data_IF_598384474659
#
_entry.id   IF_598384474659
#
_cell.length_a   1.000
_cell.length_b   1.000
_cell.length_c   1.000
_cell.angle_alpha   90.00
_cell.angle_beta   90.00
_cell.angle_gamma   90.00
#
_symmetry.space_group_name_H-M   'P 1'
#
loop_
_entity.id
_entity.type
_entity.pdbx_description
1 polymer ?
2 polymer ?
3 water ?
#
# COMPACT_ATOMS: atom_id res chain seq x y z
N UNK A 1 11.40 17.23 -13.83
CA UNK A 1 11.30 18.09 -12.61
C UNK A 1 9.86 18.54 -12.38
N UNK A 2 8.95 18.16 -13.29
CA UNK A 2 7.53 18.44 -13.08
C UNK A 2 6.98 17.48 -12.02
N UNK A 3 6.30 18.05 -11.02
CA UNK A 3 5.89 17.29 -9.86
C UNK A 3 4.66 17.94 -9.23
N UNK A 4 3.80 17.11 -8.65
CA UNK A 4 2.63 17.52 -7.89
C UNK A 4 2.79 17.05 -6.45
N UNK A 5 2.56 17.95 -5.50
CA UNK A 5 2.61 17.66 -4.07
C UNK A 5 1.28 18.06 -3.47
N UNK A 6 0.65 17.18 -2.67
CA UNK A 6 -0.67 17.47 -2.14
C UNK A 6 -0.70 17.32 -0.62
N UNK A 7 -1.67 17.99 -0.01
CA UNK A 7 -1.85 17.93 1.44
C UNK A 7 -3.28 18.26 1.82
N UNK A 8 -3.60 17.94 3.05
CA UNK A 8 -4.90 18.23 3.61
C UNK A 8 -5.22 17.23 4.70
N UNK A 9 -6.24 17.55 5.49
CA UNK A 9 -6.61 16.74 6.64
C UNK A 9 -7.15 15.39 6.22
N UNK A 10 -6.66 14.33 6.86
CA UNK A 10 -7.03 12.98 6.48
C UNK A 10 -7.91 12.23 7.44
N UNK A 11 -8.47 12.88 8.45
CA UNK A 11 -9.47 12.28 9.33
C UNK A 11 -10.64 13.24 9.38
N UNK A 12 -11.81 12.75 9.03
CA UNK A 12 -13.02 13.56 9.01
C UNK A 12 -14.13 12.80 9.72
N UNK A 13 -15.02 13.54 10.42
CA UNK A 13 -16.24 12.90 10.91
C UNK A 13 -17.30 12.98 9.83
N UNK A 14 -18.23 12.03 9.78
CA UNK A 14 -19.35 12.15 8.85
C UNK A 14 -20.03 13.50 8.95
N UNK A 15 -20.36 14.05 7.78
CA UNK A 15 -21.04 15.32 7.53
C UNK A 15 -20.05 16.47 7.42
N UNK A 16 -18.77 16.27 7.74
CA UNK A 16 -17.77 17.31 7.56
C UNK A 16 -17.37 17.49 6.10
N UNK A 17 -16.58 18.52 5.82
CA UNK A 17 -16.13 18.83 4.47
C UNK A 17 -14.68 18.39 4.29
N UNK A 18 -14.43 17.61 3.26
CA UNK A 18 -13.07 17.30 2.85
C UNK A 18 -12.46 18.48 2.10
N UNK A 19 -11.22 18.82 2.43
CA UNK A 19 -10.52 19.90 1.78
C UNK A 19 -9.09 19.47 1.51
N UNK A 20 -8.70 19.46 0.24
CA UNK A 20 -7.36 19.08 -0.16
C UNK A 20 -6.79 20.13 -1.11
N UNK A 21 -5.47 20.28 -1.10
CA UNK A 21 -4.77 21.18 -2.00
C UNK A 21 -3.64 20.46 -2.69
N UNK A 22 -3.38 20.82 -3.94
CA UNK A 22 -2.30 20.30 -4.75
C UNK A 22 -1.45 21.46 -5.22
N UNK A 23 -0.13 21.30 -5.18
CA UNK A 23 0.79 22.30 -5.66
C UNK A 23 1.62 21.73 -6.80
N UNK A 24 1.78 22.51 -7.87
CA UNK A 24 2.55 22.11 -9.04
C UNK A 24 3.91 22.81 -9.07
N UNK A 25 4.96 22.05 -9.36
CA UNK A 25 6.31 22.54 -9.52
C UNK A 25 6.87 22.19 -10.89
N UNK A 26 7.68 23.10 -11.43
CA UNK A 26 8.41 22.88 -12.67
C UNK A 26 7.75 23.38 -13.94
N UNK A 27 6.55 23.95 -13.83
CA UNK A 27 5.77 24.44 -14.96
C UNK A 27 4.59 25.18 -14.35
N UNK A 28 3.86 25.93 -15.19
CA UNK A 28 2.64 26.55 -14.70
C UNK A 28 1.42 25.70 -15.05
N UNK A 29 0.28 26.06 -14.48
CA UNK A 29 -0.95 25.31 -14.73
C UNK A 29 -1.46 25.48 -16.16
N UNK A 30 -1.09 26.56 -16.83
CA UNK A 30 -1.55 26.84 -18.17
C UNK A 30 -1.31 25.66 -19.09
N UNK A 31 -2.27 25.38 -19.95
CA UNK A 31 -2.12 24.40 -20.97
C UNK A 31 -2.75 23.06 -20.68
N UNK A 32 -3.16 22.82 -19.44
CA UNK A 32 -3.79 21.55 -19.09
C UNK A 32 -4.96 21.78 -18.14
N UNK A 33 -5.87 20.83 -18.16
CA UNK A 33 -6.78 20.65 -17.04
C UNK A 33 -6.11 19.79 -16.00
N UNK A 34 -6.56 19.96 -14.75
CA UNK A 34 -6.00 19.33 -13.55
C UNK A 34 -7.14 18.63 -12.83
N UNK A 35 -6.95 17.36 -12.52
CA UNK A 35 -8.04 16.52 -12.02
C UNK A 35 -7.79 16.04 -10.60
N UNK A 36 -8.91 15.68 -9.96
CA UNK A 36 -8.90 14.89 -8.73
C UNK A 36 -9.51 13.53 -9.02
N UNK A 37 -8.85 12.50 -8.49
CA UNK A 37 -9.20 11.10 -8.67
C UNK A 37 -9.07 10.45 -7.31
N UNK A 38 -10.01 9.60 -6.93
CA UNK A 38 -9.89 8.88 -5.68
C UNK A 38 -9.93 7.38 -5.90
N UNK A 39 -9.48 6.63 -4.89
CA UNK A 39 -9.45 5.19 -4.95
C UNK A 39 -10.00 4.66 -3.63
N UNK A 40 -11.04 3.88 -3.72
CA UNK A 40 -11.57 3.24 -2.51
C UNK A 40 -11.59 1.73 -2.68
N UNK A 41 -11.53 0.97 -1.58
CA UNK A 41 -11.45 -0.49 -1.72
C UNK A 41 -12.66 -1.06 -2.42
N UNK A 42 -13.83 -0.47 -2.23
CA UNK A 42 -15.06 -1.03 -2.76
C UNK A 42 -15.43 -0.55 -4.14
N UNK A 43 -15.05 0.68 -4.50
CA UNK A 43 -15.45 1.26 -5.77
C UNK A 43 -14.30 1.48 -6.72
N UNK A 44 -13.05 1.25 -6.30
CA UNK A 44 -11.94 1.36 -7.20
C UNK A 44 -11.58 2.80 -7.48
N UNK A 45 -10.99 3.02 -8.66
CA UNK A 45 -10.59 4.35 -9.08
C UNK A 45 -11.75 5.12 -9.67
N UNK A 46 -11.97 6.33 -9.15
CA UNK A 46 -13.07 7.18 -9.56
C UNK A 46 -12.57 8.57 -9.87
N UNK A 47 -12.89 9.08 -11.06
CA UNK A 47 -12.59 10.44 -11.45
C UNK A 47 -13.65 11.39 -10.89
N UNK A 48 -13.20 12.45 -10.22
CA UNK A 48 -14.11 13.36 -9.54
C UNK A 48 -14.44 14.57 -10.41
N UNK A 49 -13.43 15.14 -11.05
CA UNK A 49 -13.64 16.31 -11.87
C UNK A 49 -12.32 16.97 -12.18
N UNK A 50 -12.41 18.12 -12.83
CA UNK A 50 -11.24 18.79 -13.34
C UNK A 50 -11.44 20.30 -13.34
N UNK A 51 -10.31 21.01 -13.35
CA UNK A 51 -10.31 22.46 -13.41
C UNK A 51 -9.13 22.93 -14.26
N UNK A 52 -9.29 24.08 -14.94
CA UNK A 52 -8.19 24.67 -15.71
C UNK A 52 -7.69 25.96 -15.03
N UNK A 53 -6.69 26.59 -15.66
CA UNK A 53 -6.05 27.72 -15.00
C UNK A 53 -6.96 28.93 -14.86
N UNK A 54 -8.02 29.01 -15.65
CA UNK A 54 -8.98 30.10 -15.55
C UNK A 54 -10.10 29.82 -14.56
N UNK A 55 -10.10 28.65 -13.95
CA UNK A 55 -11.11 28.28 -13.00
C UNK A 55 -12.32 27.61 -13.58
N UNK A 56 -12.30 27.29 -14.87
CA UNK A 56 -13.42 26.55 -15.46
C UNK A 56 -13.37 25.11 -14.98
N UNK A 57 -14.55 24.56 -14.67
CA UNK A 57 -14.62 23.26 -14.03
C UNK A 57 -15.58 22.35 -14.77
N UNK A 58 -15.34 21.05 -14.65
CA UNK A 58 -16.31 20.06 -15.06
C UNK A 58 -16.23 18.91 -14.08
N UNK A 59 -17.39 18.50 -13.57
CA UNK A 59 -17.45 17.53 -12.49
C UNK A 59 -18.17 16.26 -12.93
N UNK A 60 -17.72 15.11 -12.44
CA UNK A 60 -18.48 13.88 -12.56
C UNK A 60 -19.87 14.10 -11.99
N UNK A 61 -20.93 13.89 -12.76
CA UNK A 61 -22.30 14.10 -12.23
C UNK A 61 -22.58 13.41 -10.91
N UNK A 62 -21.90 12.30 -10.60
CA UNK A 62 -22.10 11.63 -9.32
C UNK A 62 -21.62 12.49 -8.15
N UNK A 63 -20.80 13.50 -8.40
CA UNK A 63 -20.31 14.36 -7.33
C UNK A 63 -20.82 15.78 -7.42
N UNK A 64 -21.52 16.14 -8.49
CA UNK A 64 -21.87 17.53 -8.72
C UNK A 64 -22.63 18.17 -7.57
N UNK A 65 -23.38 17.39 -6.81
CA UNK A 65 -24.16 18.01 -5.74
C UNK A 65 -23.30 18.42 -4.55
N UNK A 66 -22.06 17.96 -4.47
CA UNK A 66 -21.27 18.12 -3.25
C UNK A 66 -19.87 18.67 -3.48
N UNK A 67 -19.41 18.79 -4.70
CA UNK A 67 -18.01 19.06 -4.96
C UNK A 67 -17.79 20.49 -5.44
N UNK A 68 -16.62 21.01 -5.08
CA UNK A 68 -16.14 22.30 -5.55
C UNK A 68 -14.65 22.20 -5.80
N UNK A 69 -14.17 22.99 -6.77
CA UNK A 69 -12.75 23.08 -7.07
C UNK A 69 -12.39 24.53 -7.32
N UNK A 70 -11.18 24.93 -6.91
CA UNK A 70 -10.70 26.28 -7.13
C UNK A 70 -9.22 26.21 -7.51
N UNK A 71 -8.72 27.32 -8.08
CA UNK A 71 -7.35 27.41 -8.53
C UNK A 71 -6.76 28.76 -8.11
N UNK A 72 -5.50 28.74 -7.69
CA UNK A 72 -4.74 29.94 -7.33
C UNK A 72 -3.49 29.93 -8.21
N UNK A 73 -3.56 30.62 -9.34
CA UNK A 73 -2.44 30.62 -10.29
C UNK A 73 -1.22 31.33 -9.73
N UNK A 74 -1.39 32.25 -8.78
CA UNK A 74 -0.23 32.92 -8.20
C UNK A 74 0.63 31.97 -7.38
N UNK A 75 0.09 30.81 -6.98
CA UNK A 75 0.80 29.79 -6.22
C UNK A 75 0.93 28.49 -7.00
N UNK A 76 0.40 28.45 -8.22
CA UNK A 76 0.28 27.22 -8.99
C UNK A 76 -0.30 26.10 -8.13
N UNK A 77 -1.40 26.44 -7.47
CA UNK A 77 -2.12 25.49 -6.63
C UNK A 77 -3.55 25.33 -7.12
N UNK A 78 -4.13 24.17 -6.83
CA UNK A 78 -5.56 23.97 -7.05
C UNK A 78 -6.08 23.07 -5.94
N UNK A 79 -7.39 23.13 -5.75
CA UNK A 79 -7.99 22.62 -4.53
C UNK A 79 -9.25 21.83 -4.84
N UNK A 80 -9.57 20.96 -3.89
CA UNK A 80 -10.79 20.15 -3.86
C UNK A 80 -11.54 20.34 -2.55
N UNK A 81 -12.85 20.53 -2.65
CA UNK A 81 -13.74 20.49 -1.50
C UNK A 81 -14.82 19.48 -1.79
N UNK A 82 -15.07 18.59 -0.84
CA UNK A 82 -16.18 17.65 -0.94
C UNK A 82 -17.01 17.75 0.32
N UNK A 83 -18.26 18.18 0.17
CA UNK A 83 -19.12 18.43 1.32
C UNK A 83 -19.82 17.16 1.79
N UNK A 84 -20.25 17.20 3.06
CA UNK A 84 -21.15 16.22 3.65
C UNK A 84 -20.66 14.78 3.48
N UNK A 85 -19.45 14.51 3.97
CA UNK A 85 -18.86 13.22 3.67
C UNK A 85 -19.58 12.11 4.44
N UNK A 86 -19.53 10.92 3.87
CA UNK A 86 -19.99 9.68 4.52
C UNK A 86 -18.87 8.67 4.44
N UNK A 87 -19.10 7.50 5.03
CA UNK A 87 -18.07 6.45 4.95
C UNK A 87 -17.73 6.07 3.51
N UNK A 88 -18.64 6.29 2.57
CA UNK A 88 -18.34 6.00 1.17
C UNK A 88 -17.24 6.89 0.59
N UNK A 89 -16.86 7.96 1.29
CA UNK A 89 -15.82 8.86 0.83
C UNK A 89 -14.44 8.53 1.41
N UNK A 90 -14.33 7.54 2.30
CA UNK A 90 -13.01 7.05 2.70
C UNK A 90 -12.24 6.52 1.50
N UNK A 91 -10.98 6.89 1.40
CA UNK A 91 -10.17 6.44 0.29
C UNK A 91 -8.90 7.25 0.18
N UNK A 92 -8.14 6.97 -0.88
CA UNK A 92 -6.93 7.73 -1.19
C UNK A 92 -7.28 8.68 -2.34
N UNK A 93 -7.00 9.96 -2.13
CA UNK A 93 -7.32 11.02 -3.08
C UNK A 93 -6.04 11.51 -3.74
N UNK A 94 -6.05 11.59 -5.07
CA UNK A 94 -4.91 12.01 -5.87
C UNK A 94 -5.26 13.22 -6.71
N UNK A 95 -4.33 14.16 -6.84
CA UNK A 95 -4.41 15.12 -7.94
C UNK A 95 -3.59 14.61 -9.11
N UNK A 96 -3.90 15.12 -10.30
CA UNK A 96 -3.24 14.64 -11.51
C UNK A 96 -3.34 15.67 -12.63
N UNK A 97 -2.34 15.66 -13.51
CA UNK A 97 -2.39 16.40 -14.77
C UNK A 97 -3.25 15.64 -15.76
N UNK A 98 -4.23 16.34 -16.31
CA UNK A 98 -5.11 15.80 -17.33
C UNK A 98 -4.94 16.35 -18.72
N UNK A 99 -6.05 16.53 -19.42
CA UNK A 99 -5.99 16.82 -20.84
C UNK A 99 -5.26 18.12 -21.14
N UNK A 100 -4.60 18.13 -22.29
CA UNK A 100 -3.88 19.26 -22.82
C UNK A 100 -4.79 20.01 -23.78
N UNK A 101 -4.75 21.34 -23.72
CA UNK A 101 -5.60 22.11 -24.63
C UNK A 101 -5.31 21.81 -26.09
N UNK A 102 -4.07 21.45 -26.41
CA UNK A 102 -3.63 21.21 -27.79
C UNK A 102 -4.16 19.89 -28.37
N UNK A 103 -4.93 19.11 -27.62
CA UNK A 103 -5.34 17.79 -28.10
C UNK A 103 -6.67 17.44 -27.45
N UNK A 104 -7.75 17.45 -28.22
CA UNK A 104 -9.09 17.33 -27.65
C UNK A 104 -9.24 16.05 -26.83
N UNK A 105 -8.74 14.94 -27.34
CA UNK A 105 -8.87 13.65 -26.67
C UNK A 105 -7.51 13.32 -26.05
N UNK A 106 -7.28 13.81 -24.82
CA UNK A 106 -5.99 13.58 -24.17
C UNK A 106 -6.17 13.50 -22.65
N UNK A 107 -7.35 13.14 -22.18
CA UNK A 107 -7.59 13.13 -20.74
C UNK A 107 -7.18 11.80 -20.09
N UNK A 108 -5.92 11.43 -20.30
CA UNK A 108 -5.23 10.44 -19.48
C UNK A 108 -4.35 11.21 -18.49
N UNK A 109 -3.75 10.49 -17.53
CA UNK A 109 -3.12 11.12 -16.35
C UNK A 109 -1.65 10.72 -16.29
N UNK A 110 -0.80 11.62 -16.78
CA UNK A 110 0.62 11.35 -16.89
C UNK A 110 1.45 11.75 -15.71
N UNK A 111 0.93 12.64 -14.86
CA UNK A 111 1.62 13.12 -13.68
C UNK A 111 0.62 13.08 -12.55
N UNK A 112 1.03 12.54 -11.39
CA UNK A 112 0.16 12.37 -10.24
C UNK A 112 0.82 12.88 -8.97
N UNK A 113 0.00 13.43 -8.06
CA UNK A 113 0.45 13.63 -6.71
C UNK A 113 0.65 12.31 -6.01
N UNK A 114 1.19 12.39 -4.79
CA UNK A 114 1.54 11.21 -4.03
C UNK A 114 0.33 10.55 -3.38
N UNK A 115 -0.79 11.24 -3.30
CA UNK A 115 -2.00 10.74 -2.66
C UNK A 115 -2.10 11.20 -1.23
N UNK A 116 -3.34 11.45 -0.81
CA UNK A 116 -3.68 11.72 0.60
C UNK A 116 -4.71 10.71 1.05
N UNK A 117 -4.43 9.99 2.14
CA UNK A 117 -5.36 9.03 2.70
C UNK A 117 -6.39 9.77 3.53
N UNK A 118 -7.66 9.59 3.21
CA UNK A 118 -8.77 10.21 3.91
C UNK A 118 -9.62 9.14 4.54
N UNK A 119 -9.84 9.27 5.86
CA UNK A 119 -10.65 8.32 6.61
C UNK A 119 -11.84 9.06 7.22
N UNK A 120 -13.05 8.60 6.93
CA UNK A 120 -14.26 9.14 7.55
C UNK A 120 -14.65 8.21 8.68
N UNK A 121 -14.61 8.72 9.92
CA UNK A 121 -14.83 7.88 11.09
C UNK A 121 -15.26 8.75 12.25
N UNK A 122 -15.95 8.11 13.21
CA UNK A 122 -16.24 8.78 14.47
C UNK A 122 -15.08 8.74 15.44
N UNK A 123 -14.09 7.91 15.20
CA UNK A 123 -13.03 7.67 16.17
C UNK A 123 -12.01 8.80 16.12
N UNK A 124 -11.36 9.03 17.25
CA UNK A 124 -10.45 10.16 17.43
C UNK A 124 -9.04 9.79 17.00
N UNK A 125 -8.28 10.80 16.61
CA UNK A 125 -6.86 10.63 16.36
C UNK A 125 -6.15 10.12 17.60
N UNK A 126 -5.23 9.17 17.41
CA UNK A 126 -4.44 8.63 18.50
C UNK A 126 -3.06 8.24 17.97
N UNK A 127 -2.01 8.66 18.65
CA UNK A 127 -0.68 8.30 18.21
C UNK A 127 -0.24 6.94 18.71
N UNK A 128 0.76 6.38 18.03
CA UNK A 128 1.20 5.02 18.35
C UNK A 128 2.11 4.93 19.55
N UNK A 129 2.07 3.74 20.14
CA UNK A 129 3.11 3.25 21.01
C UNK A 129 4.11 2.53 20.14
N UNK A 130 5.39 2.63 20.48
CA UNK A 130 6.42 1.94 19.70
C UNK A 130 7.27 1.10 20.63
N UNK A 131 7.32 -0.21 20.36
CA UNK A 131 8.00 -1.16 21.21
C UNK A 131 9.05 -1.93 20.42
N UNK A 132 10.20 -2.23 21.02
CA UNK A 132 11.20 -3.02 20.30
C UNK A 132 10.78 -4.47 20.14
N UNK A 133 11.14 -5.04 18.98
CA UNK A 133 11.15 -6.48 18.70
C UNK A 133 12.63 -6.86 18.78
N UNK A 134 13.06 -7.31 19.95
CA UNK A 134 14.50 -7.40 20.22
C UNK A 134 15.08 -8.64 19.58
N UNK A 135 16.26 -8.56 18.98
CA UNK A 135 16.91 -9.75 18.46
C UNK A 135 17.36 -10.66 19.60
N UNK A 136 17.28 -11.96 19.35
CA UNK A 136 17.67 -12.92 20.37
C UNK A 136 18.26 -14.11 19.65
N UNK A 137 18.59 -15.16 20.40
CA UNK A 137 18.97 -16.38 19.69
C UNK A 137 17.73 -17.07 19.13
N UNK A 138 16.54 -16.80 19.70
CA UNK A 138 15.30 -17.23 19.08
C UNK A 138 14.91 -16.37 17.86
N UNK A 139 15.81 -15.49 17.43
CA UNK A 139 15.59 -14.68 16.23
C UNK A 139 16.84 -14.66 15.36
N UNK A 140 17.56 -15.77 15.27
CA UNK A 140 18.74 -15.84 14.40
C UNK A 140 18.71 -17.10 13.55
N UNK A 141 19.46 -17.05 12.44
CA UNK A 141 19.42 -18.12 11.44
C UNK A 141 20.67 -18.05 10.59
N UNK A 142 21.53 -19.07 10.70
CA UNK A 142 22.71 -19.20 9.86
C UNK A 142 23.46 -17.91 9.59
N UNK A 143 23.71 -17.14 10.65
CA UNK A 143 24.42 -15.89 10.53
C UNK A 143 23.55 -14.67 10.33
N UNK A 144 22.22 -14.83 10.26
CA UNK A 144 21.28 -13.74 10.06
C UNK A 144 20.40 -13.56 11.29
N UNK A 145 20.21 -12.32 11.70
CA UNK A 145 19.35 -12.01 12.83
C UNK A 145 18.22 -11.11 12.35
N UNK A 146 17.06 -11.24 12.99
CA UNK A 146 15.93 -10.36 12.75
C UNK A 146 15.63 -9.51 13.98
N UNK A 147 15.21 -8.27 13.74
CA UNK A 147 14.78 -7.37 14.79
C UNK A 147 13.74 -6.44 14.20
N UNK A 148 13.13 -5.63 15.04
CA UNK A 148 12.05 -4.82 14.53
C UNK A 148 11.46 -3.90 15.58
N UNK A 149 10.34 -3.30 15.19
CA UNK A 149 9.57 -2.38 16.00
C UNK A 149 8.10 -2.68 15.79
N UNK A 150 7.38 -2.73 16.89
CA UNK A 150 5.93 -2.91 16.92
C UNK A 150 5.33 -1.52 17.12
N UNK A 151 4.49 -1.11 16.18
CA UNK A 151 3.88 0.22 16.14
C UNK A 151 2.38 0.01 16.38
N UNK A 152 1.94 0.30 17.60
CA UNK A 152 0.69 -0.24 18.11
C UNK A 152 -0.26 0.88 18.57
N UNK A 153 -1.55 0.70 18.27
CA UNK A 153 -2.63 1.44 18.89
C UNK A 153 -2.74 2.89 18.40
N UNK A 154 -2.81 3.05 17.09
CA UNK A 154 -2.87 4.37 16.48
C UNK A 154 -4.07 4.49 15.57
N UNK A 155 -4.41 5.73 15.24
CA UNK A 155 -5.56 5.98 14.35
C UNK A 155 -5.49 7.42 13.87
N UNK A 156 -5.80 7.71 12.60
CA UNK A 156 -6.05 6.79 11.50
C UNK A 156 -4.76 6.40 10.83
N UNK A 157 -4.84 5.71 9.71
CA UNK A 157 -3.70 5.54 8.85
C UNK A 157 -3.32 6.88 8.22
N UNK A 158 -2.06 7.04 7.79
CA UNK A 158 -0.96 6.09 7.79
C UNK A 158 0.11 6.44 8.78
N UNK A 159 1.01 5.48 8.99
CA UNK A 159 2.27 5.72 9.68
C UNK A 159 3.39 5.43 8.69
N UNK A 160 4.52 6.09 8.88
CA UNK A 160 5.70 5.75 8.10
C UNK A 160 6.77 5.26 9.07
N UNK A 161 7.55 4.28 8.64
CA UNK A 161 8.64 3.74 9.43
C UNK A 161 9.90 3.77 8.56
N UNK A 162 10.98 4.31 9.09
CA UNK A 162 12.29 4.20 8.49
C UNK A 162 13.23 3.58 9.52
N UNK A 163 14.41 3.19 9.07
CA UNK A 163 15.44 2.63 9.93
C UNK A 163 16.71 3.45 9.78
N UNK A 164 17.29 3.82 10.92
CA UNK A 164 18.54 4.56 10.95
C UNK A 164 18.44 5.79 10.05
N UNK A 165 17.33 6.50 10.21
CA UNK A 165 17.10 7.78 9.53
C UNK A 165 17.14 7.65 8.02
N UNK A 166 16.81 6.45 7.54
CA UNK A 166 16.80 6.15 6.13
C UNK A 166 18.05 5.46 5.61
N UNK A 167 19.10 5.34 6.44
CA UNK A 167 20.33 4.73 5.98
C UNK A 167 20.21 3.22 5.80
N UNK A 168 19.23 2.60 6.44
CA UNK A 168 19.04 1.15 6.40
C UNK A 168 17.74 0.85 5.64
N UNK A 169 17.88 0.23 4.47
CA UNK A 169 16.72 -0.12 3.66
C UNK A 169 16.75 -1.59 3.24
N UNK A 170 17.94 -2.16 3.08
CA UNK A 170 18.04 -3.54 2.65
C UNK A 170 17.49 -4.45 3.74
N UNK A 171 16.68 -5.42 3.34
CA UNK A 171 16.14 -6.37 4.28
C UNK A 171 15.01 -5.88 5.15
N UNK A 172 14.50 -4.67 4.91
CA UNK A 172 13.41 -4.14 5.71
C UNK A 172 12.08 -4.61 5.15
N UNK A 173 11.16 -5.00 6.04
CA UNK A 173 9.78 -5.32 5.69
C UNK A 173 8.88 -4.60 6.67
N UNK A 174 8.09 -3.66 6.17
CA UNK A 174 7.09 -2.97 6.98
C UNK A 174 5.73 -3.51 6.58
N UNK A 175 5.06 -4.13 7.51
CA UNK A 175 3.84 -4.85 7.22
C UNK A 175 2.68 -3.89 7.01
N UNK A 176 1.72 -4.25 6.16
CA UNK A 176 0.47 -3.49 6.11
C UNK A 176 -0.18 -3.42 7.48
N UNK A 177 -0.78 -2.29 7.77
CA UNK A 177 -1.49 -2.12 9.02
C UNK A 177 -2.75 -2.97 9.04
N UNK A 178 -3.09 -3.42 10.24
CA UNK A 178 -4.30 -4.20 10.48
C UNK A 178 -5.05 -3.54 11.62
N UNK A 179 -6.37 -3.46 11.47
CA UNK A 179 -7.21 -2.99 12.55
C UNK A 179 -7.32 -4.06 13.62
N UNK A 180 -6.98 -3.68 14.85
CA UNK A 180 -7.14 -4.57 15.99
C UNK A 180 -8.58 -4.59 16.47
N UNK A 181 -8.88 -5.56 17.33
CA UNK A 181 -10.23 -5.65 17.88
C UNK A 181 -10.62 -4.37 18.60
N UNK A 182 -9.63 -3.62 19.10
CA UNK A 182 -9.93 -2.36 19.75
C UNK A 182 -10.47 -1.29 18.84
N UNK A 183 -10.22 -1.39 17.53
CA UNK A 183 -10.51 -0.35 16.57
C UNK A 183 -9.34 0.54 16.23
N UNK A 184 -8.16 0.23 16.78
CA UNK A 184 -6.93 0.95 16.50
C UNK A 184 -6.03 0.07 15.64
N UNK A 185 -5.21 0.72 14.83
CA UNK A 185 -4.31 0.01 13.94
C UNK A 185 -3.05 -0.43 14.66
N UNK A 186 -2.41 -1.46 14.11
CA UNK A 186 -1.10 -1.91 14.56
C UNK A 186 -0.36 -2.48 13.37
N UNK A 187 0.97 -2.33 13.40
CA UNK A 187 1.82 -3.00 12.44
C UNK A 187 3.20 -3.19 13.04
N UNK A 188 3.98 -4.08 12.43
CA UNK A 188 5.38 -4.21 12.76
C UNK A 188 6.22 -3.87 11.54
N UNK A 189 7.43 -3.38 11.80
CA UNK A 189 8.47 -3.23 10.78
C UNK A 189 9.65 -4.06 11.25
N UNK A 190 10.18 -4.91 10.36
CA UNK A 190 11.27 -5.79 10.72
C UNK A 190 12.41 -5.63 9.72
N UNK A 191 13.60 -6.03 10.16
CA UNK A 191 14.75 -6.04 9.27
C UNK A 191 15.65 -7.20 9.67
N UNK A 192 16.23 -7.85 8.67
CA UNK A 192 17.22 -8.89 8.91
C UNK A 192 18.58 -8.26 8.71
N UNK A 193 19.52 -8.62 9.59
CA UNK A 193 20.87 -8.05 9.58
C UNK A 193 21.85 -9.16 9.93
N UNK A 194 23.13 -8.92 9.65
CA UNK A 194 24.15 -9.89 10.08
C UNK A 194 24.16 -10.00 11.60
N UNK A 195 24.10 -11.24 12.11
CA UNK A 195 24.16 -11.42 13.56
C UNK A 195 25.48 -10.90 14.11
N UNK A 196 26.52 -10.89 13.28
CA UNK A 196 27.82 -10.30 13.60
C UNK A 196 27.72 -8.83 13.98
N UNK A 197 26.66 -8.15 13.54
CA UNK A 197 26.53 -6.73 13.75
C UNK A 197 25.78 -6.36 15.02
N UNK A 198 25.06 -7.32 15.60
CA UNK A 198 24.28 -7.02 16.79
C UNK A 198 25.19 -6.53 17.88
N UNK A 199 26.36 -7.18 17.96
CA UNK A 199 27.46 -6.65 18.71
C UNK A 199 27.65 -5.15 18.56
N UNK A 200 27.72 -4.65 17.34
CA UNK A 200 28.27 -3.33 17.27
C UNK A 200 27.46 -2.29 16.52
N UNK A 201 26.40 -2.64 15.76
CA UNK A 201 25.64 -1.65 14.99
C UNK A 201 24.43 -1.16 15.77
N UNK A 202 24.19 0.17 15.77
CA UNK A 202 22.95 0.71 16.33
C UNK A 202 21.82 0.57 15.33
N UNK A 203 20.65 0.12 15.81
CA UNK A 203 19.43 0.03 15.01
C UNK A 203 18.34 0.85 15.67
N UNK A 204 17.86 1.87 14.96
CA UNK A 204 16.83 2.79 15.42
C UNK A 204 15.68 2.73 14.42
N UNK A 205 14.46 2.50 14.92
CA UNK A 205 13.30 2.66 14.05
C UNK A 205 12.70 4.03 14.26
N UNK A 206 12.54 4.77 13.17
CA UNK A 206 12.02 6.13 13.17
C UNK A 206 10.58 6.05 12.70
N UNK A 207 9.63 6.32 13.61
CA UNK A 207 8.22 6.23 13.36
C UNK A 207 7.63 7.62 13.28
N UNK A 208 6.87 7.90 12.22
CA UNK A 208 6.20 9.17 12.07
C UNK A 208 4.72 8.91 11.82
N UNK A 209 3.88 9.34 12.74
CA UNK A 209 2.44 9.29 12.58
C UNK A 209 1.95 10.71 12.38
N UNK A 210 1.95 11.18 11.14
CA UNK A 210 1.58 12.55 10.88
C UNK A 210 0.15 12.89 11.32
N UNK A 211 -0.84 11.99 11.28
CA UNK A 211 -2.18 12.40 11.72
C UNK A 211 -2.21 12.89 13.14
N UNK A 212 -1.34 12.37 14.03
CA UNK A 212 -1.31 12.78 15.43
C UNK A 212 -0.09 13.63 15.75
N UNK A 213 0.71 13.97 14.74
CA UNK A 213 2.00 14.65 14.94
C UNK A 213 2.88 13.94 15.97
N UNK A 214 2.88 12.62 15.93
CA UNK A 214 3.71 11.80 16.80
C UNK A 214 4.96 11.32 16.07
N UNK A 215 6.14 11.53 16.68
CA UNK A 215 7.37 10.96 16.17
C UNK A 215 8.07 10.21 17.29
N UNK A 216 8.56 9.03 16.97
CA UNK A 216 9.28 8.20 17.94
C UNK A 216 10.52 7.64 17.29
N UNK A 217 11.65 7.68 18.01
CA UNK A 217 12.88 7.03 17.58
C UNK A 217 13.19 5.95 18.60
N UNK A 218 12.99 4.69 18.25
CA UNK A 218 13.13 3.61 19.22
C UNK A 218 14.38 2.81 18.91
N UNK A 219 15.28 2.77 19.87
CA UNK A 219 16.50 1.97 19.74
C UNK A 219 16.14 0.52 20.02
N UNK A 220 16.60 -0.40 19.17
CA UNK A 220 16.28 -1.81 19.30
C UNK A 220 17.58 -2.56 19.60
N UNK A 221 17.68 -3.05 20.82
CA UNK A 221 18.84 -3.70 21.38
C UNK A 221 18.54 -5.17 21.71
N UNK A 222 19.53 -6.05 21.67
CA UNK A 222 19.36 -7.36 22.30
C UNK A 222 19.07 -7.17 23.79
N UNK A 223 18.19 -8.01 24.34
CA UNK A 223 17.79 -7.82 25.74
C UNK A 223 18.88 -8.29 26.71
N UNK B 1 -22.90 6.83 -19.09
CA UNK B 1 -21.42 6.85 -19.14
C UNK B 1 -20.95 5.59 -19.85
N UNK B 2 -19.67 5.54 -20.18
CA UNK B 2 -19.05 4.39 -20.83
C UNK B 2 -18.29 3.64 -19.76
N UNK B 3 -18.63 2.37 -19.57
CA UNK B 3 -18.07 1.56 -18.50
C UNK B 3 -16.98 0.63 -19.03
N UNK B 4 -15.98 0.38 -18.19
CA UNK B 4 -14.83 -0.44 -18.55
C UNK B 4 -14.84 -1.74 -17.75
N UNK B 5 -14.70 -2.87 -18.43
CA UNK B 5 -14.64 -4.18 -17.78
C UNK B 5 -13.30 -4.84 -18.08
N UNK B 6 -12.53 -5.12 -17.03
CA UNK B 6 -11.23 -5.74 -17.17
C UNK B 6 -11.27 -7.21 -16.83
N UNK B 7 -10.41 -7.99 -17.50
CA UNK B 7 -10.29 -9.41 -17.27
C UNK B 7 -8.84 -9.83 -17.39
N UNK B 8 -8.37 -10.76 -16.58
CA UNK B 8 -9.00 -11.42 -15.44
C UNK B 8 -8.90 -10.53 -14.18
N UNK B 9 -9.54 -10.94 -13.07
CA UNK B 9 -9.38 -10.24 -11.80
C UNK B 9 -7.96 -10.37 -11.28
N UNK B 10 -7.40 -11.58 -11.40
CA UNK B 10 -6.04 -11.85 -10.97
C UNK B 10 -5.40 -12.80 -11.96
N UNK B 11 -4.07 -12.71 -12.07
CA UNK B 11 -3.28 -13.49 -13.00
C UNK B 11 -1.97 -13.82 -12.31
N UNK B 12 -1.55 -15.08 -12.39
CA UNK B 12 -0.26 -15.53 -11.89
C UNK B 12 0.58 -16.00 -13.08
N UNK B 13 1.83 -15.56 -13.14
CA UNK B 13 2.76 -15.99 -14.18
C UNK B 13 4.19 -15.97 -13.63
N UNK B 14 5.06 -16.73 -14.29
CA UNK B 14 6.45 -16.79 -13.85
C UNK B 14 7.30 -15.75 -14.59
N UNK B 15 8.44 -15.41 -13.98
CA UNK B 15 9.37 -14.53 -14.68
C UNK B 15 9.73 -15.13 -16.03
N UNK B 16 9.65 -14.30 -17.07
CA UNK B 16 9.94 -14.70 -18.43
C UNK B 16 8.70 -15.03 -19.24
N UNK B 17 7.56 -15.20 -18.57
CA UNK B 17 6.34 -15.58 -19.25
C UNK B 17 5.72 -14.39 -19.97
N UNK B 18 5.04 -14.67 -21.06
CA UNK B 18 4.17 -13.69 -21.68
C UNK B 18 2.87 -13.54 -20.90
N UNK B 19 2.40 -12.29 -20.79
CA UNK B 19 1.22 -11.92 -20.04
C UNK B 19 0.29 -11.10 -20.93
N UNK B 20 -1.00 -11.45 -20.93
CA UNK B 20 -2.02 -10.64 -21.60
C UNK B 20 -3.14 -10.33 -20.61
N UNK B 21 -3.56 -9.07 -20.60
CA UNK B 21 -4.63 -8.54 -19.76
C UNK B 21 -5.58 -7.81 -20.72
N UNK B 22 -6.89 -7.92 -20.51
CA UNK B 22 -7.79 -7.29 -21.47
C UNK B 22 -8.79 -6.34 -20.82
N UNK B 23 -9.36 -5.44 -21.65
CA UNK B 23 -10.32 -4.43 -21.23
C UNK B 23 -11.37 -4.24 -22.32
N UNK B 24 -12.64 -4.21 -21.91
CA UNK B 24 -13.75 -4.00 -22.83
C UNK B 24 -14.54 -2.76 -22.42
N UNK B 25 -14.70 -1.82 -23.34
CA UNK B 25 -15.59 -0.69 -23.12
C UNK B 25 -17.02 -1.04 -23.51
N UNK B 26 -17.99 -0.43 -22.81
CA UNK B 26 -19.41 -0.72 -23.05
C UNK B 26 -19.93 -0.15 -24.37
N UNK B 27 -19.20 0.78 -24.98
CA UNK B 27 -19.43 1.21 -26.36
C UNK B 27 -18.09 1.67 -26.91
N UNK B 28 -18.10 2.04 -28.20
CA UNK B 28 -16.85 2.32 -28.90
C UNK B 28 -16.10 3.48 -28.27
N UNK B 29 -14.77 3.34 -28.13
CA UNK B 29 -13.95 4.42 -27.60
C UNK B 29 -12.78 4.76 -28.52
N UNK B 30 -12.77 4.21 -29.72
CA UNK B 30 -11.73 4.48 -30.71
C UNK B 30 -10.39 4.14 -30.06
N UNK B 31 -9.36 4.99 -30.17
CA UNK B 31 -8.07 4.71 -29.56
C UNK B 31 -7.89 5.43 -28.23
N UNK B 32 -8.96 5.87 -27.57
CA UNK B 32 -8.82 6.73 -26.41
C UNK B 32 -8.82 5.90 -25.13
N UNK B 33 -7.74 5.15 -24.98
CA UNK B 33 -7.56 4.19 -23.90
C UNK B 33 -6.14 4.33 -23.38
N UNK B 34 -6.04 4.36 -22.06
CA UNK B 34 -4.75 4.37 -21.37
C UNK B 34 -4.66 3.16 -20.44
N UNK B 35 -3.43 2.71 -20.21
CA UNK B 35 -3.12 1.65 -19.28
C UNK B 35 -2.15 2.15 -18.21
N UNK B 36 -2.39 1.71 -16.98
CA UNK B 36 -1.60 2.13 -15.83
C UNK B 36 -1.12 0.93 -15.03
N UNK B 37 0.02 1.13 -14.36
CA UNK B 37 0.55 0.21 -13.37
C UNK B 37 0.49 0.86 -11.99
N UNK B 38 0.03 0.13 -10.98
CA UNK B 38 0.02 0.69 -9.63
C UNK B 38 0.63 -0.30 -8.63
N UNK B 39 1.58 0.15 -7.90
CA UNK B 39 2.17 -0.56 -6.78
C UNK B 39 1.51 -0.13 -5.48
N UNK B 40 1.43 -1.02 -4.50
CA UNK B 40 0.79 -0.66 -3.23
C UNK B 40 1.42 0.57 -2.61
N UNK B 41 0.56 1.47 -2.16
CA UNK B 41 0.99 2.70 -1.52
C UNK B 41 1.44 3.81 -2.43
N UNK B 42 1.31 3.65 -3.75
CA UNK B 42 1.80 4.63 -4.69
C UNK B 42 0.72 5.02 -5.69
N UNK B 43 0.92 6.17 -6.31
CA UNK B 43 0.06 6.57 -7.41
C UNK B 43 0.23 5.65 -8.61
N UNK B 44 -0.83 5.46 -9.39
CA UNK B 44 -0.66 4.80 -10.68
C UNK B 44 0.35 5.53 -11.55
N UNK B 45 1.01 4.76 -12.42
CA UNK B 45 1.94 5.28 -13.41
C UNK B 45 1.43 4.90 -14.79
N UNK B 46 1.34 5.88 -15.69
CA UNK B 46 0.85 5.56 -17.03
C UNK B 46 1.90 4.74 -17.78
N UNK B 47 1.43 3.69 -18.47
CA UNK B 47 2.26 2.84 -19.31
C UNK B 47 2.05 3.12 -20.78
N UNK B 48 0.78 3.22 -21.17
CA UNK B 48 0.34 3.28 -22.55
C UNK B 48 -0.76 4.32 -22.63
N UNK B 49 -0.77 5.13 -23.70
CA UNK B 49 -1.93 5.96 -24.00
C UNK B 49 -2.22 5.87 -25.50
N UNK B 50 -3.36 6.42 -25.91
CA UNK B 50 -3.83 6.24 -27.30
C UNK B 50 -3.82 4.77 -27.69
N UNK B 51 -4.18 3.93 -26.73
CA UNK B 51 -4.29 2.46 -26.85
C UNK B 51 -2.99 1.68 -27.13
N UNK B 52 -2.00 2.28 -27.79
CA UNK B 52 -0.79 1.54 -28.11
C UNK B 52 0.50 2.33 -28.01
N UNK B 53 0.46 3.60 -27.60
CA UNK B 53 1.68 4.41 -27.55
C UNK B 53 2.30 4.28 -26.18
N UNK B 54 3.56 3.85 -26.11
CA UNK B 54 4.28 3.82 -24.85
C UNK B 54 4.60 5.21 -24.35
N UNK B 55 4.45 5.40 -23.04
CA UNK B 55 4.83 6.62 -22.33
C UNK B 55 6.34 6.65 -22.09
N UNK B 56 6.87 7.82 -21.81
CA UNK B 56 8.31 7.93 -21.60
C UNK B 56 8.75 7.10 -20.39
N UNK B 57 9.90 6.45 -20.52
CA UNK B 57 10.44 5.64 -19.45
C UNK B 57 9.89 4.24 -19.36
N UNK B 58 8.88 3.89 -20.17
CA UNK B 58 8.23 2.59 -20.03
C UNK B 58 9.03 1.53 -20.81
N UNK B 59 9.35 0.40 -20.19
CA UNK B 59 10.18 -0.58 -20.88
C UNK B 59 9.47 -1.21 -22.07
N UNK B 60 10.27 -1.63 -23.04
CA UNK B 60 9.75 -2.11 -24.32
C UNK B 60 8.96 -3.41 -24.20
N UNK B 61 9.05 -4.12 -23.06
CA UNK B 61 8.28 -5.36 -22.92
C UNK B 61 6.79 -5.11 -22.81
N UNK B 62 6.36 -3.87 -22.52
CA UNK B 62 4.96 -3.52 -22.45
C UNK B 62 4.47 -3.10 -23.84
N UNK B 63 3.29 -3.57 -24.23
CA UNK B 63 2.70 -3.10 -25.46
C UNK B 63 1.19 -3.12 -25.33
N UNK B 64 0.55 -2.33 -26.16
CA UNK B 64 -0.90 -2.22 -26.14
C UNK B 64 -1.45 -2.48 -27.51
N UNK B 65 -2.61 -3.14 -27.56
CA UNK B 65 -3.16 -3.64 -28.80
C UNK B 65 -4.67 -3.42 -28.84
N UNK B 66 -5.17 -3.24 -30.06
CA UNK B 66 -6.60 -3.17 -30.34
C UNK B 66 -6.73 -3.35 -31.86
N UNK B 67 -7.96 -3.31 -32.37
CA UNK B 67 -8.15 -3.63 -33.79
C UNK B 67 -7.88 -2.46 -34.72
N UNK B 68 -7.53 -1.28 -34.21
CA UNK B 68 -7.14 -0.18 -35.06
C UNK B 68 -8.29 0.55 -35.72
N UNK B 69 -9.53 0.31 -35.28
CA UNK B 69 -10.71 0.90 -35.88
C UNK B 69 -11.38 1.87 -34.92
N UNK B 70 -12.09 2.84 -35.50
CA UNK B 70 -12.78 3.83 -34.67
C UNK B 70 -13.87 3.22 -33.81
N UNK B 71 -14.41 2.07 -34.21
CA UNK B 71 -15.47 1.37 -33.47
C UNK B 71 -14.95 0.51 -32.31
N UNK B 72 -13.67 0.57 -32.02
CA UNK B 72 -13.07 -0.36 -31.08
C UNK B 72 -13.67 -0.29 -29.67
N UNK B 73 -13.87 -1.49 -29.10
CA UNK B 73 -14.23 -1.65 -27.70
C UNK B 73 -13.27 -2.53 -26.93
N UNK B 74 -12.45 -3.33 -27.60
CA UNK B 74 -11.66 -4.37 -26.93
C UNK B 74 -10.17 -4.06 -27.02
N UNK B 75 -9.47 -4.12 -25.87
CA UNK B 75 -8.09 -3.69 -25.76
C UNK B 75 -7.29 -4.70 -24.95
N UNK B 76 -6.03 -4.84 -25.33
CA UNK B 76 -5.13 -5.77 -24.66
C UNK B 76 -3.84 -5.10 -24.25
N UNK B 77 -3.40 -5.34 -23.02
CA UNK B 77 -2.05 -4.97 -22.56
C UNK B 77 -1.22 -6.24 -22.51
N UNK B 78 -0.05 -6.24 -23.15
CA UNK B 78 0.82 -7.40 -23.24
C UNK B 78 2.16 -7.08 -22.58
N UNK B 79 2.65 -8.00 -21.77
CA UNK B 79 4.03 -7.99 -21.33
C UNK B 79 4.71 -9.18 -22.00
N UNK B 80 5.73 -8.91 -22.83
CA UNK B 80 6.28 -9.97 -23.66
C UNK B 80 7.01 -11.01 -22.81
N UNK B 81 7.72 -10.57 -21.79
CA UNK B 81 8.49 -11.44 -20.91
C UNK B 81 8.48 -10.77 -19.55
N UNK B 82 7.80 -11.38 -18.58
CA UNK B 82 7.52 -10.76 -17.29
C UNK B 82 8.79 -10.62 -16.45
N UNK B 83 8.96 -9.46 -15.83
CA UNK B 83 10.09 -9.24 -14.94
C UNK B 83 9.60 -9.15 -13.50
N UNK B 84 10.48 -9.38 -12.52
CA UNK B 84 10.01 -9.40 -11.12
C UNK B 84 9.38 -8.10 -10.67
N UNK B 85 9.87 -6.96 -11.14
CA UNK B 85 9.32 -5.67 -10.77
C UNK B 85 7.97 -5.38 -11.38
N UNK B 86 7.41 -6.29 -12.17
CA UNK B 86 6.12 -6.05 -12.81
C UNK B 86 4.95 -6.43 -11.91
N UNK B 87 5.22 -6.99 -10.72
CA UNK B 87 4.15 -7.32 -9.80
C UNK B 87 3.46 -6.03 -9.38
N UNK B 88 2.15 -5.97 -9.58
CA UNK B 88 1.39 -4.73 -9.50
C UNK B 88 -0.05 -5.05 -9.85
N UNK B 89 -0.92 -4.07 -9.65
CA UNK B 89 -2.26 -4.09 -10.23
C UNK B 89 -2.27 -3.16 -11.43
N UNK B 90 -2.90 -3.61 -12.51
CA UNK B 90 -2.95 -2.87 -13.75
C UNK B 90 -4.38 -2.42 -14.02
N UNK B 91 -4.51 -1.18 -14.50
CA UNK B 91 -5.81 -0.58 -14.77
C UNK B 91 -5.87 -0.03 -16.19
N UNK B 92 -7.03 -0.21 -16.83
CA UNK B 92 -7.35 0.55 -18.02
C UNK B 92 -8.21 1.77 -17.69
N UNK B 93 -8.27 2.71 -18.63
CA UNK B 93 -9.06 3.91 -18.49
C UNK B 93 -9.40 4.45 -19.88
N UNK B 94 -10.67 4.74 -20.12
CA UNK B 94 -11.00 5.46 -21.34
C UNK B 94 -11.09 6.96 -21.11
N UNK B 95 -10.95 7.71 -22.20
CA UNK B 95 -11.11 9.15 -22.24
C UNK B 95 -11.87 9.56 -23.50
N UNK B 96 -12.81 8.69 -23.92
CA UNK B 96 -13.79 9.00 -24.97
C UNK B 96 -14.89 9.92 -24.47
N UNK B 97 -15.18 9.89 -23.17
CA UNK B 97 -16.10 10.83 -22.55
C UNK B 97 -15.55 11.08 -21.15
N UNK B 98 -16.41 11.24 -20.14
CA UNK B 98 -15.95 11.40 -18.77
C UNK B 98 -15.06 10.23 -18.40
N UNK B 99 -13.86 10.45 -17.88
CA UNK B 99 -12.95 9.32 -17.63
C UNK B 99 -13.56 8.25 -16.74
N UNK B 100 -13.37 6.99 -17.12
CA UNK B 100 -13.76 5.87 -16.31
C UNK B 100 -12.66 4.82 -16.34
N UNK B 101 -12.41 4.20 -15.18
CA UNK B 101 -11.38 3.17 -15.05
C UNK B 101 -12.00 1.79 -14.98
N UNK B 102 -11.23 0.79 -15.44
CA UNK B 102 -11.58 -0.59 -15.14
C UNK B 102 -11.28 -0.95 -13.70
N UNK B 103 -11.71 -2.14 -13.32
CA UNK B 103 -11.67 -2.59 -11.93
C UNK B 103 -10.32 -3.10 -11.50
N UNK B 104 -9.41 -3.30 -12.44
CA UNK B 104 -8.03 -3.68 -12.20
C UNK B 104 -7.82 -5.16 -12.38
N UNK B 105 -6.57 -5.52 -12.69
CA UNK B 105 -6.09 -6.89 -12.73
C UNK B 105 -4.86 -6.97 -11.85
N UNK B 106 -4.89 -7.82 -10.83
CA UNK B 106 -3.72 -8.00 -9.97
C UNK B 106 -2.82 -9.08 -10.57
N UNK B 107 -1.59 -8.70 -10.89
CA UNK B 107 -0.59 -9.61 -11.44
C UNK B 107 0.35 -10.08 -10.33
N UNK B 108 0.34 -11.39 -10.12
CA UNK B 108 1.15 -12.07 -9.11
C UNK B 108 2.22 -12.89 -9.82
N UNK B 109 3.39 -13.05 -9.20
CA UNK B 109 4.47 -13.80 -9.79
C UNK B 109 4.53 -15.19 -9.17
N UNK B 110 4.61 -16.21 -10.00
CA UNK B 110 4.89 -17.58 -9.59
C UNK B 110 6.41 -17.74 -9.56
N UNK B 111 6.91 -18.35 -8.50
CA UNK B 111 8.34 -18.66 -8.39
C UNK B 111 8.52 -20.00 -7.68
N UNK B 112 9.78 -20.40 -7.49
CA UNK B 112 10.05 -21.65 -6.79
C UNK B 112 9.66 -21.55 -5.31
N UNK B 113 9.32 -22.70 -4.75
CA UNK B 113 8.98 -22.79 -3.35
C UNK B 113 10.17 -22.35 -2.51
N UNK B 114 9.89 -21.52 -1.50
CA UNK B 114 10.88 -21.10 -0.52
C UNK B 114 10.30 -21.20 0.87
N UNK B 115 10.95 -21.97 1.74
CA UNK B 115 10.47 -22.12 3.10
C UNK B 115 10.71 -20.83 3.89
N UNK B 116 9.83 -20.50 4.83
CA UNK B 116 10.08 -19.31 5.67
C UNK B 116 11.18 -19.54 6.66
N UNK B 117 11.92 -18.48 6.94
CA UNK B 117 12.74 -18.35 8.15
C UNK B 117 11.83 -17.83 9.24
N UNK B 118 11.84 -18.47 10.40
CA UNK B 118 10.86 -18.17 11.43
C UNK B 118 11.59 -17.58 12.63
N UNK B 119 11.07 -16.49 13.16
CA UNK B 119 11.61 -15.79 14.31
C UNK B 119 10.49 -15.49 15.29
N UNK B 120 10.81 -15.48 16.57
CA UNK B 120 9.82 -15.13 17.60
C UNK B 120 10.36 -14.01 18.49
N UNK B 121 9.48 -13.09 18.88
CA UNK B 121 9.89 -11.95 19.71
C UNK B 121 9.01 -11.86 20.95
N UNK B 122 9.60 -11.78 22.14
CA UNK B 122 8.79 -11.58 23.36
C UNK B 122 8.28 -10.15 23.47
N UNK B 123 7.30 -9.92 24.33
CA UNK B 123 6.92 -8.54 24.63
C UNK B 123 8.06 -7.81 25.32
N UNK B 124 8.09 -6.50 25.08
CA UNK B 124 9.04 -5.64 25.76
C UNK B 124 8.57 -5.30 27.19
N UNK B 125 9.54 -5.06 28.07
CA UNK B 125 9.18 -4.62 29.41
C UNK B 125 8.38 -3.33 29.36
N UNK B 126 8.72 -2.46 28.40
CA UNK B 126 8.03 -1.18 28.27
C UNK B 126 6.53 -1.40 28.06
N UNK B 127 6.17 -2.33 27.19
CA UNK B 127 4.77 -2.58 26.90
C UNK B 127 4.03 -3.17 28.10
N UNK B 128 4.69 -4.05 28.85
CA UNK B 128 4.02 -4.68 29.98
C UNK B 128 3.54 -3.66 31.01
N UNK B 129 4.18 -2.48 31.08
CA UNK B 129 3.75 -1.45 32.02
C UNK B 129 2.35 -0.93 31.68
N UNK B 130 1.89 -1.18 30.47
CA UNK B 130 0.60 -0.71 29.99
C UNK B 130 -0.53 -1.71 30.19
N UNK B 131 -0.22 -2.95 30.56
CA UNK B 131 -1.24 -3.92 30.88
C UNK B 131 -1.48 -4.97 29.83
N UNK B 132 -0.81 -4.88 28.70
CA UNK B 132 -0.97 -5.78 27.57
C UNK B 132 0.41 -6.30 27.16
N UNK B 133 0.42 -7.49 26.57
CA UNK B 133 1.62 -8.12 26.05
C UNK B 133 1.37 -8.57 24.63
N UNK B 134 2.21 -8.13 23.70
CA UNK B 134 2.17 -8.63 22.33
C UNK B 134 3.35 -9.56 22.11
N UNK B 135 3.08 -10.74 21.55
CA UNK B 135 4.13 -11.69 21.15
C UNK B 135 4.05 -11.78 19.63
N UNK B 136 5.20 -11.70 18.97
CA UNK B 136 5.23 -11.61 17.51
C UNK B 136 6.03 -12.76 16.90
N UNK B 137 5.43 -13.40 15.90
CA UNK B 137 6.05 -14.49 15.15
C UNK B 137 6.20 -13.97 13.72
N UNK B 138 7.43 -14.02 13.22
CA UNK B 138 7.78 -13.57 11.89
C UNK B 138 8.13 -14.75 11.00
N UNK B 139 7.50 -14.82 9.83
CA UNK B 139 7.82 -15.77 8.77
C UNK B 139 8.42 -14.94 7.64
N UNK B 140 9.71 -15.12 7.35
CA UNK B 140 10.38 -14.20 6.45
C UNK B 140 10.72 -14.85 5.12
N UNK B 141 10.38 -14.16 4.02
CA UNK B 141 10.86 -14.42 2.67
C UNK B 141 10.54 -15.85 2.19
N UNK B 142 9.25 -16.09 2.03
CA UNK B 142 8.78 -17.41 1.67
C UNK B 142 7.87 -17.34 0.45
N UNK B 143 7.66 -18.49 -0.14
CA UNK B 143 6.77 -18.65 -1.29
C UNK B 143 6.29 -20.10 -1.34
N UNK B 144 5.02 -20.40 -1.57
CA UNK B 144 3.89 -19.49 -1.82
C UNK B 144 3.33 -18.82 -0.57
N UNK B 145 2.32 -17.98 -0.79
CA UNK B 145 1.82 -17.11 0.27
C UNK B 145 1.11 -17.88 1.37
N UNK B 146 0.52 -19.02 1.05
CA UNK B 146 -0.26 -19.76 2.03
C UNK B 146 0.65 -20.35 3.10
N UNK B 147 0.28 -20.13 4.35
CA UNK B 147 1.02 -20.62 5.49
C UNK B 147 0.02 -20.72 6.65
N UNK B 148 0.28 -21.63 7.58
CA UNK B 148 -0.53 -21.74 8.78
C UNK B 148 0.36 -21.46 9.99
N UNK B 149 -0.09 -20.58 10.88
CA UNK B 149 0.66 -20.22 12.07
C UNK B 149 -0.24 -20.41 13.27
N UNK B 150 0.15 -21.28 14.19
CA UNK B 150 -0.62 -21.57 15.39
C UNK B 150 0.19 -21.21 16.62
N UNK B 151 -0.49 -20.61 17.58
CA UNK B 151 0.14 -20.20 18.83
C UNK B 151 -0.18 -21.16 19.96
N UNK B 152 0.81 -21.41 20.80
CA UNK B 152 0.62 -22.20 22.00
C UNK B 152 1.28 -21.49 23.16
N UNK B 153 0.59 -21.50 24.29
CA UNK B 153 1.05 -20.91 25.55
C UNK B 153 1.03 -22.02 26.59
N UNK B 154 2.22 -22.37 27.14
CA UNK B 154 2.36 -23.55 28.00
C UNK B 154 1.72 -24.78 27.34
N UNK B 155 1.91 -24.83 26.03
CA UNK B 155 1.46 -25.90 25.16
C UNK B 155 -0.05 -26.01 25.06
N UNK B 156 -0.78 -24.92 25.34
CA UNK B 156 -2.22 -24.88 25.12
C UNK B 156 -2.50 -24.08 23.86
N UNK B 157 -3.23 -24.68 22.91
CA UNK B 157 -3.51 -24.01 21.65
C UNK B 157 -4.39 -22.78 21.86
N UNK B 158 -3.99 -21.68 21.26
CA UNK B 158 -4.69 -20.40 21.36
C UNK B 158 -5.64 -20.24 20.20
N UNK B 159 -6.79 -19.66 20.47
CA UNK B 159 -7.72 -19.32 19.40
C UNK B 159 -8.34 -17.95 19.67
N UNK B 160 -8.39 -17.14 18.63
CA UNK B 160 -9.16 -15.91 18.69
C UNK B 160 -8.38 -14.69 19.15
N UNK B 161 -7.12 -14.86 19.55
CA UNK B 161 -6.35 -13.76 20.11
C UNK B 161 -5.10 -13.46 19.32
N UNK B 162 -5.05 -13.81 18.03
CA UNK B 162 -3.94 -13.46 17.17
C UNK B 162 -4.44 -12.90 15.84
N UNK B 163 -3.59 -12.10 15.23
CA UNK B 163 -3.88 -11.50 13.93
C UNK B 163 -2.65 -11.62 13.05
N UNK B 164 -2.88 -11.75 11.74
CA UNK B 164 -1.81 -11.87 10.76
C UNK B 164 -1.81 -10.68 9.80
N UNK B 165 -0.61 -10.36 9.31
CA UNK B 165 -0.44 -9.42 8.22
C UNK B 165 0.57 -10.02 7.26
N UNK B 166 0.34 -9.83 5.97
CA UNK B 166 1.23 -10.33 4.94
C UNK B 166 1.68 -9.16 4.08
N UNK B 167 2.97 -9.12 3.79
CA UNK B 167 3.49 -8.09 2.90
C UNK B 167 3.01 -8.30 1.46
N UNK B 168 3.05 -7.20 0.71
CA UNK B 168 3.04 -7.28 -0.74
C UNK B 168 4.13 -8.23 -1.23
N UNK B 169 3.90 -8.83 -2.38
CA UNK B 169 4.97 -9.63 -2.98
C UNK B 169 6.18 -8.77 -3.31
N UNK B 170 7.36 -9.26 -2.92
CA UNK B 170 8.59 -8.49 -3.07
C UNK B 170 8.92 -8.29 -4.55
N UNK B 171 9.30 -7.05 -4.91
CA UNK B 171 9.50 -6.73 -6.31
C UNK B 171 10.87 -7.17 -6.83
N UNK B 172 11.75 -7.67 -5.97
CA UNK B 172 13.03 -8.21 -6.40
C UNK B 172 13.09 -9.73 -6.35
N UNK B 173 12.60 -10.38 -5.28
CA UNK B 173 12.72 -11.84 -5.15
C UNK B 173 11.37 -12.55 -5.14
N UNK B 174 10.27 -11.84 -5.24
CA UNK B 174 8.94 -12.41 -5.44
C UNK B 174 8.47 -13.24 -4.25
N UNK B 175 9.05 -13.01 -3.08
CA UNK B 175 8.64 -13.67 -1.85
C UNK B 175 7.66 -12.81 -1.04
N UNK B 176 7.08 -13.45 -0.03
CA UNK B 176 6.22 -12.81 0.95
C UNK B 176 6.86 -12.92 2.32
N UNK B 177 6.43 -12.02 3.20
CA UNK B 177 6.70 -12.19 4.62
C UNK B 177 5.39 -12.04 5.38
N UNK B 178 5.35 -12.60 6.58
CA UNK B 178 4.11 -12.66 7.34
C UNK B 178 4.41 -12.46 8.81
N UNK B 179 3.58 -11.66 9.47
CA UNK B 179 3.63 -11.49 10.90
C UNK B 179 2.37 -12.07 11.52
N UNK B 180 2.54 -12.77 12.64
CA UNK B 180 1.41 -13.19 13.45
C UNK B 180 1.62 -12.63 14.84
N UNK B 181 0.64 -11.90 15.35
CA UNK B 181 0.78 -11.17 16.60
C UNK B 181 -0.25 -11.69 17.59
N UNK B 182 0.24 -12.21 18.70
CA UNK B 182 -0.61 -12.74 19.76
C UNK B 182 -0.79 -11.66 20.81
N UNK B 183 -2.03 -11.35 21.18
CA UNK B 183 -2.29 -10.33 22.20
C UNK B 183 -2.82 -10.98 23.47
N UNK B 184 -2.12 -10.75 24.60
CA UNK B 184 -2.51 -11.24 25.92
C UNK B 184 -2.56 -10.09 26.91
N UNK B 185 -3.35 -10.26 27.95
CA UNK B 185 -3.22 -9.36 29.10
C UNK B 185 -1.86 -9.59 29.75
N UNK B 186 -1.36 -8.57 30.45
CA UNK B 186 -0.13 -8.74 31.23
C UNK B 186 -0.25 -9.91 32.21
N UNK B 187 -1.39 -10.02 32.90
CA UNK B 187 -1.58 -11.11 33.85
C UNK B 187 -1.45 -12.47 33.18
N UNK B 188 -2.07 -12.64 32.01
CA UNK B 188 -1.97 -13.94 31.35
C UNK B 188 -0.54 -14.21 30.91
N UNK B 189 0.17 -13.18 30.46
CA UNK B 189 1.55 -13.37 30.02
C UNK B 189 2.42 -13.77 31.19
N UNK B 190 2.24 -13.11 32.34
CA UNK B 190 3.08 -13.40 33.50
C UNK B 190 2.77 -14.75 34.11
N UNK B 191 1.62 -15.28 33.86
CA UNK B 191 1.30 -16.50 34.54
C UNK B 191 1.83 -17.72 33.85
N UNK B 192 2.18 -17.60 32.58
CA UNK B 192 2.62 -18.72 31.78
C UNK B 192 4.07 -18.53 31.41
N UNK B 193 4.70 -19.60 30.96
CA UNK B 193 6.14 -19.65 30.79
C UNK B 193 6.58 -19.80 29.35
N UNK B 194 6.00 -20.76 28.62
CA UNK B 194 6.46 -21.11 27.27
C UNK B 194 5.52 -20.52 26.22
N UNK B 195 6.11 -19.81 25.26
CA UNK B 195 5.40 -19.13 24.18
C UNK B 195 5.94 -19.70 22.88
N UNK B 196 5.06 -20.29 22.06
CA UNK B 196 5.51 -20.95 20.85
C UNK B 196 4.61 -20.64 19.66
N UNK B 197 5.26 -20.40 18.52
CA UNK B 197 4.60 -20.34 17.24
C UNK B 197 4.98 -21.53 16.42
N UNK B 198 3.96 -22.18 15.85
CA UNK B 198 4.12 -23.39 15.04
C UNK B 198 3.72 -23.09 13.60
N UNK B 199 4.64 -23.30 12.66
CA UNK B 199 4.45 -22.87 11.27
C UNK B 199 4.40 -24.08 10.35
N UNK B 200 3.34 -24.16 9.56
CA UNK B 200 3.19 -25.15 8.51
C UNK B 200 3.25 -24.44 7.15
N UNK B 201 4.03 -25.00 6.23
CA UNK B 201 4.24 -24.36 4.92
C UNK B 201 4.74 -25.41 3.93
N UNK B 202 4.38 -25.20 2.66
CA UNK B 202 4.73 -26.17 1.61
C UNK B 202 6.22 -26.49 1.58
N UNK B 203 7.06 -25.51 1.92
CA UNK B 203 8.49 -25.70 1.80
C UNK B 203 9.15 -26.35 2.99
N UNK B 204 8.37 -26.66 4.02
CA UNK B 204 8.85 -27.30 5.23
C UNK B 204 8.42 -28.77 5.25
N UNK B 205 9.38 -29.67 5.42
CA UNK B 205 9.07 -31.10 5.46
C UNK B 205 8.15 -31.45 6.63
N UNK B 206 8.30 -30.76 7.75
CA UNK B 206 7.37 -30.88 8.86
C UNK B 206 7.25 -29.50 9.49
N UNK B 207 6.24 -29.27 10.33
CA UNK B 207 6.06 -27.93 10.90
C UNK B 207 7.22 -27.53 11.79
N UNK B 208 7.55 -26.24 11.76
CA UNK B 208 8.62 -25.67 12.56
C UNK B 208 8.01 -24.94 13.75
N UNK B 209 8.59 -25.15 14.94
CA UNK B 209 8.20 -24.40 16.13
C UNK B 209 9.36 -23.51 16.56
N UNK B 210 9.08 -22.24 16.77
CA UNK B 210 9.95 -21.31 17.46
C UNK B 210 9.31 -20.94 18.78
N UNK B 211 10.10 -20.97 19.85
CA UNK B 211 9.59 -20.73 21.18
C UNK B 211 10.60 -19.98 22.03
N UNK B 212 10.08 -19.36 23.07
CA UNK B 212 10.91 -18.78 24.11
C UNK B 212 10.22 -19.04 25.43
N UNK B 213 11.00 -18.91 26.50
CA UNK B 213 10.54 -18.99 27.87
C UNK B 213 10.60 -17.59 28.48
N UNK B 214 9.46 -17.11 28.97
CA UNK B 214 9.43 -15.84 29.68
C UNK B 214 10.52 -15.81 30.75
N UNK B 215 11.31 -14.74 30.73
CA UNK B 215 12.33 -14.53 31.75
C UNK B 215 13.59 -15.35 31.58
N UNK B 216 14.01 -15.63 30.35
CA UNK B 216 15.21 -16.41 30.12
C UNK B 216 16.24 -15.63 29.32
N UNK B 217 17.48 -15.74 29.78
CA UNK B 217 18.67 -15.12 29.23
C UNK B 217 19.06 -15.57 27.81
#
# INVERSE_FOLDING_TARGET
>A
QVQLQQWGAGLLKPSETLSLTCALYGRSLNGNYWSWIRQSPGKGLEWIGEINHSGSTYFNPSFKSRVAMSVDTSKSQFSLKLNSVTAADTGIYFCARGKRYSASYSNYFGVWGQGTQVTVSSASTKGPSVFPLAPSSKSTSGGTAALGCLVKDYFPEPVTVSWNSGALTSGVHTFPAVLQSSGLYSLSSVVTVPSSSLGTQTYICNVNHKPSNTKVDKKVEPKSC
>B
DIQMTQSPSTLSASVGDRVDITCRASQSISRWLAWYQQKPGKAPKVLIYEASLLANGVPSRFSGHFNGRESATDFTLTISSLQPDDVATYYCQHYMADPRFGQGTKLEIKRTVAAPSVFIFPPSDEQLKSGTASVVCLLNNFYPREAKVQWKVDNALQSGNSQESVTEQDSKDSTYSLSSTLTLSKADYEKHKVYACEVTHQGLSSPVTKSFNRGEC
#
